data_IF_666027554232
#
_entry.id   IF_666027554232
#
_cell.length_a   1.000
_cell.length_b   1.000
_cell.length_c   1.000
_cell.angle_alpha   90.00
_cell.angle_beta   90.00
_cell.angle_gamma   90.00
#
_symmetry.space_group_name_H-M   'P 1'
#
loop_
_entity.id
_entity.type
_entity.pdbx_description
1 polymer ?
#
# COMPACT_ATOMS: atom_id res chain seq x y z
N UNK A 1 -16.41 55.02 -27.57
CA UNK A 1 -16.66 55.69 -26.37
C UNK A 1 -17.60 54.75 -25.61
N UNK A 2 -17.21 53.76 -25.30
CA UNK A 2 -16.63 53.50 -23.55
C UNK A 2 -18.12 53.92 -22.77
N UNK A 3 -18.04 52.67 -22.19
CA UNK A 3 -17.87 52.30 -20.86
C UNK A 3 -18.86 50.86 -20.48
N UNK A 4 -18.28 49.80 -19.56
CA UNK A 4 -17.58 49.16 -18.75
C UNK A 4 -17.49 48.25 -18.32
N UNK A 5 -16.73 46.72 -18.76
CA UNK A 5 -17.18 45.72 -18.41
C UNK A 5 -17.10 45.40 -16.78
N UNK A 6 -18.16 45.43 -16.59
CA UNK A 6 -18.05 44.58 -14.89
C UNK A 6 -17.36 43.20 -15.54
N UNK A 7 -16.05 42.86 -15.07
CA UNK A 7 -15.38 42.17 -14.74
C UNK A 7 -15.69 41.75 -13.29
N UNK A 8 -16.45 40.49 -12.58
CA UNK A 8 -16.82 39.80 -11.80
C UNK A 8 -15.54 39.10 -10.85
N UNK A 9 -14.75 39.81 -9.97
CA UNK A 9 -13.89 38.72 -9.53
C UNK A 9 -14.05 38.06 -8.79
N UNK A 10 -14.38 36.80 -9.27
CA UNK A 10 -14.58 35.34 -8.85
C UNK A 10 -12.93 35.18 -7.90
N UNK A 11 -13.04 35.50 -6.96
CA UNK A 11 -11.79 35.39 -5.91
C UNK A 11 -12.02 33.52 -5.61
N UNK A 12 -10.81 33.05 -6.06
CA UNK A 12 -10.94 31.77 -5.72
C UNK A 12 -10.40 31.51 -4.77
N UNK A 13 -11.48 30.99 -3.75
CA UNK A 13 -11.65 30.77 -2.22
C UNK A 13 -10.73 29.53 -2.42
N UNK A 14 -9.10 29.53 -2.10
CA UNK A 14 -8.47 28.60 -1.55
C UNK A 14 -8.81 27.86 -0.71
N UNK A 15 -9.47 27.14 -0.82
CA UNK A 15 -10.23 25.89 -0.09
C UNK A 15 -8.51 25.26 0.60
N UNK A 16 -7.83 25.36 1.68
CA UNK A 16 -7.11 25.15 2.59
C UNK A 16 -6.50 23.64 1.91
N UNK A 17 -6.01 23.38 1.34
CA UNK A 17 -6.04 21.84 0.88
C UNK A 17 -4.74 21.24 1.98
N UNK A 18 -5.30 20.36 2.00
CA UNK A 18 -5.13 19.78 3.58
C UNK A 18 -3.36 19.45 3.01
N UNK A 19 -2.32 19.70 3.91
CA UNK A 19 -0.90 19.37 3.32
C UNK A 19 -0.43 18.39 4.19
N UNK A 20 -0.10 16.89 3.31
CA UNK A 20 -0.05 15.89 4.06
C UNK A 20 1.75 15.91 3.86
N UNK A 21 1.71 15.51 5.21
CA UNK A 21 3.11 14.98 6.03
C UNK A 21 4.11 14.21 5.27
N UNK A 22 5.18 13.91 5.34
CA UNK A 22 6.29 13.03 4.43
C UNK A 22 5.73 11.53 4.95
N UNK A 23 5.23 11.68 6.42
CA UNK A 23 4.58 10.13 6.79
C UNK A 23 3.90 9.82 6.55
N UNK A 24 2.71 10.50 5.96
CA UNK A 24 1.31 10.08 5.46
C UNK A 24 1.71 10.19 3.92
N UNK A 25 2.20 10.98 3.63
CA UNK A 25 2.51 10.36 1.99
C UNK A 25 3.70 9.07 1.84
N UNK A 26 4.13 8.83 2.61
CA UNK A 26 4.70 7.22 2.71
C UNK A 26 3.80 6.37 2.50
N UNK A 27 2.97 6.37 3.68
CA UNK A 27 1.97 5.28 3.81
C UNK A 27 0.91 5.40 2.62
N UNK A 28 0.82 6.45 2.32
CA UNK A 28 -0.07 6.33 0.66
C UNK A 28 0.34 5.53 -0.37
N UNK A 29 1.65 5.89 -0.61
CA UNK A 29 2.89 5.38 -1.41
C UNK A 29 2.63 3.95 -1.01
N UNK A 30 2.72 3.39 0.03
CA UNK A 30 2.97 2.33 0.85
C UNK A 30 1.71 1.29 0.18
N UNK A 31 0.34 2.04 0.81
CA UNK A 31 -1.03 1.32 0.03
C UNK A 31 -1.13 1.06 -1.36
N UNK A 32 -0.62 2.20 -2.15
CA UNK A 32 -1.09 2.10 -3.64
C UNK A 32 0.23 0.91 -3.89
N UNK A 33 1.51 0.83 -3.84
CA UNK A 33 2.31 0.30 -3.80
C UNK A 33 1.96 -1.56 -3.84
N UNK A 34 1.29 -1.56 -2.34
CA UNK A 34 0.45 -2.99 -2.53
C UNK A 34 -0.77 -3.54 -3.50
N UNK A 35 -1.28 -2.39 -3.65
CA UNK A 35 -2.60 -2.37 -4.66
C UNK A 35 -2.27 -3.23 -6.00
N UNK A 36 -1.07 -2.24 -6.72
CA UNK A 36 -0.11 -2.74 -7.62
C UNK A 36 0.46 -3.84 -7.57
N UNK A 37 0.84 -4.24 -6.83
CA UNK A 37 1.85 -5.60 -6.64
C UNK A 37 0.87 -6.33 -6.82
N UNK A 38 -0.32 -6.38 -5.86
CA UNK A 38 -0.72 -7.90 -5.57
C UNK A 38 -2.21 -8.22 -6.90
N UNK A 39 -2.85 -7.03 -6.95
CA UNK A 39 -3.90 -6.81 -7.76
C UNK A 39 -3.82 -7.39 -9.02
N UNK A 40 -2.46 -7.86 -9.57
CA UNK A 40 -2.57 -8.18 -11.28
C UNK A 40 -2.47 -9.81 -10.78
N UNK A 41 -2.28 -10.44 -9.33
CA UNK A 41 -1.90 -11.71 -9.07
C UNK A 41 -3.42 -12.51 -9.06
N UNK A 42 -4.48 -12.10 -9.16
CA UNK A 42 -5.74 -12.48 -8.20
C UNK A 42 -6.14 -14.04 -9.75
N UNK A 43 -5.00 -14.03 -10.41
CA UNK A 43 -5.30 -15.53 -11.10
C UNK A 43 -4.35 -16.52 -10.46
N UNK A 44 -3.60 -16.16 -9.60
CA UNK A 44 -2.90 -16.90 -8.88
C UNK A 44 -3.68 -17.28 -7.13
N UNK A 45 -4.60 -16.63 -7.00
CA UNK A 45 -5.98 -16.61 -5.47
C UNK A 45 -6.83 -16.28 -6.36
N UNK A 46 -7.82 -16.92 -6.13
CA UNK A 46 -8.96 -16.36 -6.65
C UNK A 46 -9.69 -16.13 -5.28
N UNK A 47 -9.26 -16.30 -4.32
CA UNK A 47 -9.79 -15.92 -2.65
C UNK A 47 -8.88 -14.61 -2.48
N UNK A 48 -8.37 -13.76 -3.52
CA UNK A 48 -8.15 -12.63 -3.27
C UNK A 48 -8.99 -11.40 -3.28
N UNK A 49 -9.13 -10.79 -2.32
CA UNK A 49 -10.24 -9.19 -2.55
C UNK A 49 -9.57 -8.37 -3.23
N UNK A 50 -9.38 -8.13 -4.71
CA UNK A 50 -8.58 -7.15 -5.20
C UNK A 50 -9.08 -5.67 -4.38
N UNK A 51 -8.28 -4.97 -4.41
CA UNK A 51 -8.42 -3.79 -3.94
C UNK A 51 -9.20 -2.87 -5.17
N UNK A 52 -9.72 -1.90 -5.16
CA UNK A 52 -10.10 -0.93 -6.12
C UNK A 52 -9.00 -0.04 -7.08
N UNK A 53 -9.09 0.12 -7.68
CA UNK A 53 -7.83 1.06 -9.12
C UNK A 53 -8.15 2.15 -8.49
N UNK A 54 -6.82 3.12 -7.72
CA UNK A 54 -6.86 4.01 -7.50
C UNK A 54 -5.97 4.78 -7.41
N UNK A 55 -5.13 6.21 -7.64
CA UNK A 55 -3.85 6.47 -7.87
C UNK A 55 -3.65 7.20 -6.62
N UNK A 56 -2.14 7.27 -6.01
CA UNK A 56 -2.28 8.11 -4.85
C UNK A 56 -2.89 9.23 -4.84
N UNK A 57 -2.86 10.48 -5.37
CA UNK A 57 -3.48 11.81 -5.36
C UNK A 57 -5.53 11.32 -4.89
N UNK A 58 -5.71 10.65 -5.65
CA UNK A 58 -7.69 9.82 -5.63
C UNK A 58 -7.46 9.66 -4.01
N UNK A 59 -6.26 9.01 -3.50
CA UNK A 59 -6.50 8.45 -2.33
C UNK A 59 -6.18 9.72 -1.09
N UNK A 60 -5.59 10.53 -1.88
CA UNK A 60 -5.07 11.68 -0.88
C UNK A 60 -6.45 12.82 -0.80
N UNK A 61 -7.26 12.79 -2.05
CA UNK A 61 -8.88 13.44 -1.98
C UNK A 61 -9.75 12.58 -1.25
N UNK A 62 -9.87 11.70 -1.61
CA UNK A 62 -10.80 10.38 -0.99
C UNK A 62 -10.67 10.38 0.62
N UNK A 63 -9.73 10.21 1.18
CA UNK A 63 -9.53 10.37 2.83
C UNK A 63 -10.20 11.61 3.82
N UNK A 64 -10.06 12.30 2.52
CA UNK A 64 -10.33 13.96 3.30
C UNK A 64 -11.86 13.87 3.35
N UNK A 65 -12.79 13.47 2.30
CA UNK A 65 -13.99 13.46 2.13
C UNK A 65 -14.16 12.56 3.36
N UNK A 66 -15.93 13.27 3.91
CA UNK A 66 -16.87 12.34 5.35
C UNK A 66 -17.07 11.19 4.70
N UNK A 67 -17.54 11.14 3.30
CA UNK A 67 -17.97 9.41 3.11
C UNK A 67 -17.66 9.12 1.66
N UNK A 68 -16.33 8.37 1.90
CA UNK A 68 -15.75 7.93 0.74
C UNK A 68 -16.08 6.25 -0.04
N UNK A 69 -16.81 6.18 -0.66
CA UNK A 69 -16.94 4.84 -1.46
C UNK A 69 -15.61 3.98 -1.33
N UNK A 70 -14.54 5.09 -2.13
CA UNK A 70 -13.27 4.14 -2.60
C UNK A 70 -12.71 3.35 -0.82
N UNK A 71 -12.67 4.50 0.02
CA UNK A 71 -12.32 4.36 1.23
C UNK A 71 -12.68 2.91 1.93
N UNK A 72 -14.14 2.93 1.88
CA UNK A 72 -15.01 1.48 1.80
C UNK A 72 -14.68 0.49 1.29
N UNK A 73 -14.50 0.57 0.00
CA UNK A 73 -14.33 -0.72 -0.83
C UNK A 73 -13.08 -0.99 -0.46
N UNK A 74 -12.04 -0.49 -0.11
CA UNK A 74 -10.38 -0.83 0.11
C UNK A 74 -10.47 -1.37 1.57
N UNK A 75 -11.42 -1.03 2.83
CA UNK A 75 -11.37 -1.60 3.86
C UNK A 75 -12.09 -2.78 3.72
N UNK A 76 -13.01 -2.87 3.40
CA UNK A 76 -13.95 -4.22 2.72
C UNK A 76 -13.31 -5.37 2.43
N UNK A 77 -12.37 -5.17 1.47
CA UNK A 77 -11.37 -5.93 0.92
C UNK A 77 -10.51 -6.38 1.63
N UNK A 78 -10.04 -5.38 2.25
CA UNK A 78 -8.90 -5.41 3.17
C UNK A 78 -9.20 -6.64 4.27
N UNK A 79 -10.07 -6.45 5.01
CA UNK A 79 -10.70 -7.10 6.00
C UNK A 79 -11.14 -8.38 5.28
N UNK A 80 -11.72 -8.88 4.28
CA UNK A 80 -11.99 -10.04 3.34
C UNK A 80 -11.03 -10.61 3.33
N UNK A 81 -9.92 -10.27 3.03
CA UNK A 81 -8.21 -11.12 3.33
C UNK A 81 -7.73 -10.94 4.50
N UNK A 82 -7.61 -10.33 5.17
CA UNK A 82 -7.10 -10.58 7.02
C UNK A 82 -7.87 -11.80 7.31
N UNK A 83 -8.94 -11.71 7.23
CA UNK A 83 -10.09 -12.94 8.06
C UNK A 83 -10.24 -14.29 7.19
N UNK A 84 -9.70 -13.89 6.11
CA UNK A 84 -9.67 -14.97 4.66
C UNK A 84 -11.27 -15.37 4.78
N UNK A 85 -11.97 -14.44 4.68
CA UNK A 85 -13.80 -14.70 4.50
C UNK A 85 -14.04 -15.81 2.87
N UNK A 86 -14.80 -16.31 2.77
CA UNK A 86 -15.06 -16.45 1.86
C UNK A 86 -16.54 -15.75 0.87
N UNK A 87 -16.57 -14.66 1.78
CA UNK A 87 -17.83 -14.09 1.37
C UNK A 87 -17.08 -12.59 1.34
N UNK A 88 -17.49 -11.82 0.21
CA UNK A 88 -17.24 -10.25 0.01
C UNK A 88 -17.71 -9.67 1.69
N UNK A 89 -16.92 -9.01 2.34
CA UNK A 89 -17.29 -7.79 3.24
C UNK A 89 -18.42 -6.89 2.60
N UNK A 90 -19.45 -6.69 2.95
CA UNK A 90 -20.01 -5.76 2.55
C UNK A 90 -20.40 -4.31 3.38
N UNK A 91 -20.04 -4.97 4.75
CA UNK A 91 -20.06 -3.66 5.93
C UNK A 91 -18.94 -3.42 6.88
N UNK A 92 -18.15 -3.10 6.70
CA UNK A 92 -16.50 -2.80 7.55
C UNK A 92 -16.84 -2.85 8.94
N UNK A 93 -18.07 -2.11 9.40
CA UNK A 93 -18.23 -1.46 10.69
C UNK A 93 -18.08 -2.24 12.24
N UNK A 94 -18.53 -3.35 11.87
CA UNK A 94 -18.08 -4.32 13.05
C UNK A 94 -17.42 -5.12 12.70
N UNK A 95 -16.74 -5.48 11.54
CA UNK A 95 -15.84 -6.51 11.35
C UNK A 95 -14.63 -5.55 11.60
N UNK A 96 -14.16 -4.24 11.43
CA UNK A 96 -12.80 -3.64 11.60
C UNK A 96 -13.00 -2.97 13.07
N UNK A 97 -13.98 -3.01 14.19
CA UNK A 97 -13.59 -2.83 15.30
C UNK A 97 -13.16 -3.91 15.57
N UNK A 98 -14.21 -5.09 15.73
CA UNK A 98 -13.42 -6.07 16.72
C UNK A 98 -11.64 -6.58 16.08
N UNK A 99 -11.29 -6.31 14.95
CA UNK A 99 -10.06 -6.38 14.05
C UNK A 99 -9.07 -5.48 15.16
N UNK A 100 -9.72 -3.99 15.11
CA UNK A 100 -8.61 -3.18 15.85
C UNK A 100 -8.48 -3.65 17.33
N UNK A 101 -9.79 -3.96 17.69
CA UNK A 101 -9.62 -4.40 19.23
C UNK A 101 -8.70 -5.76 19.45
N UNK A 102 -8.90 -6.43 18.80
CA UNK A 102 -8.39 -8.14 18.57
C UNK A 102 -6.44 -7.47 18.35
N UNK A 103 -5.94 -6.42 17.54
CA UNK A 103 -5.08 -6.02 17.16
C UNK A 103 -3.96 -5.73 18.56
N UNK A 104 -5.02 -4.87 18.90
CA UNK A 104 -4.66 -3.91 20.20
C UNK A 104 -3.74 -4.97 21.19
N UNK A 105 -4.81 -5.72 21.26
CA UNK A 105 -4.64 -7.08 22.20
C UNK A 105 -3.01 -7.69 22.09
N UNK A 106 -2.73 -8.17 20.72
CA UNK A 106 -1.52 -8.60 20.38
C UNK A 106 -0.55 -7.74 20.19
N UNK A 107 -0.57 -6.53 20.77
CA UNK A 107 0.08 -5.24 20.47
C UNK A 107 0.81 -4.87 18.74
N UNK A 108 0.14 -5.12 18.20
CA UNK A 108 0.32 -4.52 16.68
C UNK A 108 -0.18 -3.67 16.47
N UNK A 109 -1.10 -3.30 17.36
CA UNK A 109 -0.69 -0.96 16.87
C UNK A 109 -0.68 -0.54 18.39
N UNK A 110 -0.35 0.41 18.18
CA UNK A 110 -0.27 1.51 19.39
C UNK A 110 -1.31 2.42 19.23
N UNK A 111 -2.34 2.04 20.26
CA UNK A 111 -3.36 2.51 20.23
C UNK A 111 -3.75 2.71 21.82
N UNK A 112 -4.04 3.90 22.51
CA UNK A 112 -4.61 3.55 23.65
C UNK A 112 -5.60 3.59 24.19
N UNK A 113 -6.50 3.69 23.64
CA UNK A 113 -8.30 3.26 22.99
C UNK A 113 -8.35 3.14 21.58
N UNK A 114 -9.33 2.09 21.55
CA UNK A 114 -9.72 1.91 19.98
C UNK A 114 -10.64 2.93 19.59
N UNK A 115 -10.30 3.67 18.52
CA UNK A 115 -11.12 4.78 18.07
C UNK A 115 -12.09 4.98 18.16
N UNK A 116 -12.59 3.50 17.56
CA UNK A 116 -14.01 3.38 16.62
C UNK A 116 -15.37 3.11 17.91
N UNK A 117 -14.93 2.71 19.28
CA UNK A 117 -15.86 2.65 20.02
C UNK A 117 -16.58 3.86 20.38
N UNK A 118 -15.99 5.12 20.00
CA UNK A 118 -16.67 6.53 20.13
C UNK A 118 -17.66 7.25 18.99
N UNK A 119 -16.75 6.78 17.84
CA UNK A 119 -16.95 7.47 16.63
C UNK A 119 -16.97 6.47 15.45
N UNK A 120 -17.68 6.65 14.68
CA UNK A 120 -17.18 5.90 13.20
C UNK A 120 -16.00 6.09 12.55
N UNK A 121 -15.42 5.56 11.61
CA UNK A 121 -14.35 5.71 11.02
C UNK A 121 -14.13 7.16 10.03
N UNK A 122 -15.33 7.32 9.24
CA UNK A 122 -15.34 8.34 8.87
C UNK A 122 -15.42 9.73 9.40
N UNK A 123 -15.95 10.09 10.90
CA UNK A 123 -15.41 11.13 11.61
C UNK A 123 -14.24 10.99 12.41
N UNK A 124 -13.31 10.41 11.86
CA UNK A 124 -11.48 10.38 12.37
C UNK A 124 -10.95 11.43 11.82
N UNK A 125 -9.96 11.67 12.70
CA UNK A 125 -8.71 12.35 11.90
C UNK A 125 -8.24 11.81 10.85
N UNK A 126 -7.28 12.69 10.04
CA UNK A 126 -7.06 11.97 8.50
C UNK A 126 -5.61 11.40 9.57
N UNK A 127 -5.33 11.61 10.29
CA UNK A 127 -3.94 10.94 10.69
C UNK A 127 -4.22 9.59 11.25
N UNK A 128 -5.09 9.42 12.03
CA UNK A 128 -6.09 7.89 12.04
C UNK A 128 -6.67 7.14 11.76
N UNK A 129 -7.26 7.21 10.40
CA UNK A 129 -7.60 7.20 9.26
C UNK A 129 -6.72 6.68 8.41
N UNK A 130 -5.31 6.88 7.90
CA UNK A 130 -4.42 6.63 7.24
C UNK A 130 -3.89 5.91 7.81
N UNK A 131 -3.25 6.09 9.00
CA UNK A 131 -3.01 5.23 10.16
C UNK A 131 -3.54 3.68 9.93
N UNK A 132 -4.74 3.64 10.17
CA UNK A 132 -5.62 2.31 10.04
C UNK A 132 -5.39 1.50 8.91
N UNK A 133 -5.66 2.29 7.63
CA UNK A 133 -5.65 1.69 6.54
C UNK A 133 -4.35 1.03 6.23
N UNK A 134 -3.17 1.92 6.79
CA UNK A 134 -1.34 1.52 6.56
C UNK A 134 -1.67 0.14 7.21
N UNK A 135 -2.14 -0.15 8.57
CA UNK A 135 -1.91 -0.82 9.56
C UNK A 135 -2.85 -2.81 8.58
N UNK A 136 -3.97 -2.13 7.93
CA UNK A 136 -4.66 -2.97 7.81
C UNK A 136 -3.66 -3.78 6.31
N UNK A 137 -3.01 -3.18 5.34
CA UNK A 137 -2.14 -2.90 4.50
C UNK A 137 -1.27 -4.45 5.23
N UNK A 138 -0.53 -3.84 5.72
CA UNK A 138 0.77 -4.30 6.55
C UNK A 138 -0.10 -5.54 7.37
N UNK A 139 -0.91 -6.12 7.83
CA UNK A 139 -1.36 -7.45 8.20
C UNK A 139 -2.51 -7.92 7.58
N UNK A 140 -2.42 -7.57 6.04
CA UNK A 140 -2.57 -8.68 4.94
C UNK A 140 -1.13 -9.12 4.86
N UNK A 141 -0.27 -8.63 4.49
CA UNK A 141 1.18 -9.42 4.53
C UNK A 141 1.18 -10.06 5.56
N UNK A 142 1.06 -10.32 6.23
CA UNK A 142 1.27 -11.65 7.62
C UNK A 142 -0.04 -12.37 7.80
N UNK A 143 -1.24 -12.20 7.49
CA UNK A 143 -2.34 -12.73 8.44
C UNK A 143 -3.11 -13.33 6.90
N UNK A 144 -3.14 -13.09 5.45
CA UNK A 144 -3.79 -13.25 4.88
C UNK A 144 -3.06 -14.58 4.19
N UNK A 145 -3.92 -15.23 3.66
CA UNK A 145 -3.36 -16.65 3.17
C UNK A 145 -3.89 -16.76 1.79
N UNK A 146 -4.39 -15.73 1.07
CA UNK A 146 -4.18 -15.38 -0.06
C UNK A 146 -3.27 -14.71 -0.79
N UNK A 147 -2.67 -13.70 -0.02
CA UNK A 147 -1.55 -12.99 -0.58
C UNK A 147 -0.05 -13.77 -0.09
N UNK A 148 0.18 -14.60 0.85
CA UNK A 148 1.04 -15.33 1.32
C UNK A 148 1.43 -16.20 0.00
N UNK A 149 0.31 -17.47 -0.38
CA UNK A 149 0.09 -18.21 -1.54
C UNK A 149 0.31 -16.84 -3.20
N UNK A 150 0.35 -16.27 -3.19
CA UNK A 150 0.69 -14.93 -4.19
C UNK A 150 2.14 -14.80 -3.89
N UNK A 151 2.67 -14.75 -2.71
CA UNK A 151 3.91 -14.20 -2.14
C UNK A 151 5.17 -15.61 -2.31
N UNK A 152 4.37 -16.79 -1.98
CA UNK A 152 4.72 -18.17 -2.66
C UNK A 152 4.92 -18.96 -3.61
N UNK A 153 4.05 -18.39 -4.72
CA UNK A 153 4.24 -18.69 -6.63
C UNK A 153 5.43 -17.65 -6.89
N UNK A 154 5.58 -16.26 -6.29
CA UNK A 154 6.58 -15.59 -6.46
C UNK A 154 8.03 -16.24 -6.43
N UNK A 155 8.45 -16.54 -4.82
CA UNK A 155 8.92 -17.50 -4.43
C UNK A 155 9.56 -18.63 -5.37
N UNK A 156 8.61 -19.93 -5.75
CA UNK A 156 8.51 -20.70 -6.11
C UNK A 156 8.97 -20.69 -7.69
N UNK A 157 8.36 -19.04 -8.63
CA UNK A 157 9.10 -19.03 -9.71
C UNK A 157 10.47 -18.54 -10.31
N UNK A 158 10.98 -17.95 -8.93
CA UNK A 158 12.01 -17.24 -8.93
C UNK A 158 12.98 -18.55 -8.12
N UNK A 159 12.71 -19.60 -7.71
CA UNK A 159 13.59 -20.47 -7.49
C UNK A 159 14.03 -21.41 -8.52
N UNK A 160 13.44 -21.08 -9.70
CA UNK A 160 13.61 -21.92 -10.65
C UNK A 160 14.06 -21.09 -11.95
N UNK A 161 14.01 -19.67 -11.76
CA UNK A 161 14.41 -18.99 -13.00
C UNK A 161 14.48 -17.67 -12.49
N UNK A 162 16.22 -17.15 -11.93
CA UNK A 162 17.03 -16.64 -12.50
C UNK A 162 16.62 -14.56 -12.04
N UNK A 163 16.00 -14.49 -11.37
CA UNK A 163 15.42 -13.03 -10.99
C UNK A 163 15.13 -12.53 -9.81
N UNK A 164 15.64 -13.27 -8.62
CA UNK A 164 15.29 -12.79 -7.73
C UNK A 164 16.86 -11.50 -7.02
N UNK A 165 16.07 -9.88 -7.49
CA UNK A 165 17.00 -8.86 -7.00
C UNK A 165 17.97 -9.43 -5.72
N UNK A 166 17.79 -9.73 -5.03
CA UNK A 166 18.44 -9.83 -3.47
C UNK A 166 19.63 -11.05 -3.81
N UNK A 167 19.29 -11.93 -4.90
CA UNK A 167 20.15 -12.77 -5.05
C UNK A 167 21.38 -12.92 -4.76
N UNK A 168 22.29 -13.33 -3.69
CA UNK A 168 23.11 -12.97 -3.39
C UNK A 168 24.30 -13.96 -4.14
N UNK A 169 24.92 -13.70 -5.39
CA UNK A 169 25.84 -14.88 -5.80
C UNK A 169 27.51 -14.59 -5.71
N UNK A 170 27.68 -15.88 -5.26
CA UNK A 170 29.55 -15.67 -5.21
C UNK A 170 30.22 -15.02 -6.43
N UNK A 171 30.98 -14.16 -5.74
CA UNK A 171 32.08 -13.41 -7.41
C UNK A 171 33.19 -14.24 -7.55
N UNK A 172 33.73 -14.37 -6.28
CA UNK A 172 35.16 -15.03 -6.19
C UNK A 172 35.26 -15.38 -4.37
N UNK A 173 36.35 -15.63 -4.56
CA UNK A 173 37.12 -16.10 -2.94
C UNK A 173 38.84 -15.74 -3.46
N UNK A 174 38.83 -14.72 -2.23
CA UNK A 174 40.53 -14.26 -2.36
C UNK A 174 41.35 -15.49 -1.37
N UNK A 175 42.49 -14.99 -1.87
CA UNK A 175 43.68 -16.30 -1.37
C UNK A 175 43.64 -16.36 0.32
N UNK A 176 42.72 -15.95 1.19
CA UNK A 176 42.46 -15.77 2.09
C UNK A 176 41.35 -16.59 2.67
N UNK A 177 40.39 -16.91 1.48
CA UNK A 177 39.22 -17.55 1.56
C UNK A 177 37.96 -17.44 2.33
N UNK A 178 37.89 -16.06 1.79
CA UNK A 178 36.96 -14.89 2.11
C UNK A 178 35.78 -14.96 0.58
N UNK A 179 35.03 -14.84 0.92
CA UNK A 179 33.33 -14.89 -0.30
C UNK A 179 32.99 -13.72 -0.89
N UNK A 180 33.29 -12.86 -1.91
CA UNK A 180 32.87 -12.02 -1.97
C UNK A 180 31.02 -12.45 -2.42
N UNK A 181 30.30 -11.34 -2.60
CA UNK A 181 29.04 -11.69 -2.74
C UNK A 181 28.69 -10.68 -3.44
N UNK A 182 28.21 -10.13 -4.46
CA UNK A 182 27.26 -9.32 -5.48
C UNK A 182 26.01 -9.62 -5.25
N UNK A 183 25.11 -8.58 -5.14
CA UNK A 183 23.68 -8.75 -4.87
C UNK A 183 23.46 -7.56 -6.27
N UNK A 184 22.09 -8.40 -6.68
CA UNK A 184 21.62 -7.52 -7.87
C UNK A 184 21.43 -8.21 -9.06
N UNK A 185 20.96 -7.68 -10.27
CA UNK A 185 21.09 -8.25 -10.96
C UNK A 185 22.79 -7.95 -12.12
N UNK A 186 22.72 -7.98 -13.53
CA UNK A 186 24.06 -7.79 -14.43
C UNK A 186 23.66 -6.16 -14.41
N UNK A 187 24.92 -5.89 -14.09
CA UNK A 187 25.17 -4.03 -14.56
C UNK A 187 25.32 -4.42 -16.30
N UNK A 188 24.42 -4.09 -17.37
CA UNK A 188 24.46 -3.95 -18.35
C UNK A 188 25.27 -2.59 -18.49
N UNK A 189 26.38 -2.99 -19.07
CA UNK A 189 28.00 -2.06 -19.08
C UNK A 189 27.39 -0.99 -20.31
N UNK A 190 27.04 0.29 -19.06
CA UNK A 190 27.15 1.76 -19.47
C UNK A 190 28.62 1.87 -20.45
N UNK A 191 29.52 1.63 -21.21
CA UNK A 191 30.62 2.04 -22.02
C UNK A 191 31.56 1.76 -21.47
N UNK A 192 32.91 2.20 -22.03
CA UNK A 192 33.13 3.07 -22.99
C UNK A 192 33.40 1.66 -24.50
N UNK A 193 33.18 2.47 -25.49
CA UNK A 193 33.51 1.97 -26.76
C UNK A 193 34.83 2.12 -26.47
N UNK A 194 36.01 1.12 -26.96
CA UNK A 194 37.38 1.48 -26.80
C UNK A 194 38.00 0.61 -28.55
N UNK A 195 37.71 0.88 -29.36
CA UNK A 195 38.68 1.18 -30.55
C UNK A 195 39.49 -0.18 -30.17
N UNK A 196 39.19 -1.45 -30.81
CA UNK A 196 40.20 -2.15 -31.53
C UNK A 196 40.76 -1.90 -32.41
N UNK A 197 42.27 -1.81 -32.47
CA UNK A 197 43.27 -1.55 -33.30
C UNK A 197 43.38 -2.91 -34.18
#
# INVERSE_FOLDING_TARGET
MSDTAAAANLESVDVPSYTFSALQQWQIAFIYAFAATFNPHQEVSPQYYKLPYFTPQNLEDEIQKQESELIHQIICSCIGNILNRNKPVESFKNSLQQLITDKMKTFDIDFESNPLLKQNYNALPIDIKLYILYSLVEWQLQDSAAVKLIVDSYNLQDGLTAANPIMARPVGTDAKKRTYWQFGGKWDRIGPGIIDN
#
